data_IF_629992042626
#
_entry.id   IF_629992042626
#
_cell.length_a   1.000
_cell.length_b   1.000
_cell.length_c   1.000
_cell.angle_alpha   90.00
_cell.angle_beta   90.00
_cell.angle_gamma   90.00
#
_symmetry.space_group_name_H-M   'P 1'
#
loop_
_entity.id
_entity.type
_entity.pdbx_description
1 polymer ?
#
# COMPACT_ATOMS: atom_id res chain seq x y z
N UNK A 1 18.73 -43.05 -21.69
CA UNK A 1 19.73 -41.79 -21.49
C UNK A 1 19.67 -40.43 -21.88
N UNK A 2 18.76 -40.38 -22.94
CA UNK A 2 18.62 -38.59 -23.15
C UNK A 2 17.37 -37.97 -22.78
N UNK A 3 16.22 -38.34 -22.26
CA UNK A 3 15.25 -38.44 -21.47
C UNK A 3 15.72 -37.39 -19.81
N UNK A 4 16.26 -38.23 -19.03
CA UNK A 4 17.17 -37.71 -17.67
C UNK A 4 17.63 -36.78 -17.92
N UNK A 5 18.76 -36.61 -19.13
CA UNK A 5 19.36 -35.16 -19.24
C UNK A 5 18.94 -33.90 -19.88
N UNK A 6 17.65 -33.88 -20.29
CA UNK A 6 16.69 -33.11 -20.94
C UNK A 6 16.16 -32.60 -19.70
N UNK A 7 15.38 -33.61 -18.53
CA UNK A 7 14.78 -33.13 -17.24
C UNK A 7 15.71 -32.46 -16.75
N UNK A 8 16.87 -32.83 -16.31
CA UNK A 8 18.08 -31.85 -15.28
C UNK A 8 18.20 -30.67 -16.03
N UNK A 9 18.16 -30.73 -17.07
CA UNK A 9 18.95 -29.28 -17.89
C UNK A 9 17.69 -28.48 -17.60
N UNK A 10 16.21 -28.80 -17.65
CA UNK A 10 14.97 -28.18 -17.65
C UNK A 10 14.75 -27.49 -15.91
N UNK A 11 15.09 -28.73 -14.99
CA UNK A 11 15.04 -28.40 -14.22
C UNK A 11 15.90 -27.20 -13.93
N UNK A 12 17.45 -27.63 -14.10
CA UNK A 12 18.52 -26.59 -13.43
C UNK A 12 18.18 -25.14 -14.09
N UNK A 13 17.69 -24.95 -15.26
CA UNK A 13 16.79 -23.92 -16.02
C UNK A 13 16.08 -22.99 -15.13
N UNK A 14 15.26 -23.79 -14.32
CA UNK A 14 14.06 -23.66 -13.60
C UNK A 14 14.63 -22.91 -12.39
N UNK A 15 15.37 -23.31 -11.69
CA UNK A 15 16.05 -23.26 -10.40
C UNK A 15 17.30 -21.65 -10.88
N UNK A 16 17.49 -21.69 -11.76
CA UNK A 16 18.41 -20.57 -11.92
C UNK A 16 17.43 -19.10 -12.43
N UNK A 17 16.19 -18.95 -12.63
CA UNK A 17 15.15 -18.28 -13.12
C UNK A 17 14.93 -17.98 -11.75
N UNK A 18 14.38 -19.00 -10.91
CA UNK A 18 14.09 -18.98 -9.58
C UNK A 18 14.84 -17.56 -9.31
N UNK A 19 16.12 -18.06 -8.92
CA UNK A 19 17.22 -17.24 -8.19
C UNK A 19 17.34 -15.95 -9.24
N UNK A 20 17.44 -15.76 -10.45
CA UNK A 20 17.16 -14.76 -10.93
C UNK A 20 16.07 -13.84 -10.07
N UNK A 21 15.19 -14.23 -10.24
CA UNK A 21 13.44 -13.34 -9.60
C UNK A 21 14.10 -13.34 -7.93
N UNK A 22 14.82 -13.76 -7.26
CA UNK A 22 14.55 -13.68 -5.92
C UNK A 22 16.03 -12.65 -5.90
N UNK A 23 17.12 -12.16 -6.81
CA UNK A 23 17.85 -11.31 -7.19
C UNK A 23 17.25 -10.12 -7.69
N UNK A 24 16.46 -9.85 -8.03
CA UNK A 24 15.54 -8.87 -8.51
C UNK A 24 14.56 -8.24 -8.10
N UNK A 25 14.30 -9.08 -7.26
CA UNK A 25 13.03 -9.04 -6.46
C UNK A 25 14.09 -7.95 -4.89
N UNK A 26 15.22 -8.68 -4.44
CA UNK A 26 16.27 -8.07 -3.49
C UNK A 26 16.61 -6.39 -4.15
N UNK A 27 16.97 -6.56 -5.49
CA UNK A 27 17.52 -5.53 -6.01
C UNK A 27 16.44 -4.04 -6.44
N UNK A 28 15.20 -4.59 -6.13
CA UNK A 28 14.16 -3.82 -6.55
C UNK A 28 13.69 -2.87 -5.30
N UNK A 29 13.36 -4.34 -4.25
CA UNK A 29 12.74 -3.23 -2.91
C UNK A 29 13.75 -3.07 -1.63
N UNK A 30 15.14 -3.36 -1.78
CA UNK A 30 16.62 -3.16 -0.84
C UNK A 30 16.41 -4.23 -0.02
N UNK A 31 15.04 -5.27 0.06
CA UNK A 31 14.80 -5.67 1.28
C UNK A 31 14.81 -7.35 1.07
N UNK A 32 15.83 -8.19 1.64
CA UNK A 32 16.22 -9.72 1.38
C UNK A 32 15.14 -10.48 2.11
N UNK A 33 15.01 -11.62 0.86
CA UNK A 33 13.72 -12.25 1.95
C UNK A 33 13.97 -13.25 2.77
N UNK A 34 15.00 -13.41 3.44
CA UNK A 34 15.26 -13.95 4.96
C UNK A 34 15.20 -12.97 5.65
N UNK A 35 15.40 -11.47 5.36
CA UNK A 35 14.87 -10.44 6.49
C UNK A 35 13.59 -10.39 6.70
N UNK A 36 12.47 -10.89 5.79
CA UNK A 36 11.50 -11.23 6.21
C UNK A 36 10.60 -12.06 7.20
N UNK A 37 11.29 -13.35 7.12
CA UNK A 37 11.09 -14.29 7.22
C UNK A 37 11.53 -14.02 8.38
N UNK A 38 13.08 -13.55 8.93
CA UNK A 38 13.41 -13.90 10.54
C UNK A 38 12.53 -11.90 11.18
N UNK A 39 12.27 -11.59 10.57
CA UNK A 39 11.23 -10.28 11.43
C UNK A 39 10.28 -10.82 11.52
N UNK A 40 9.36 -11.69 10.95
CA UNK A 40 8.02 -12.19 11.44
C UNK A 40 8.47 -13.28 12.45
N UNK A 41 9.86 -13.79 12.34
CA UNK A 41 9.72 -15.03 13.29
C UNK A 41 10.03 -14.70 14.75
N UNK A 42 11.17 -13.33 14.67
CA UNK A 42 11.75 -12.65 15.81
C UNK A 42 10.26 -12.05 16.46
N UNK A 43 9.04 -11.35 15.60
CA UNK A 43 7.85 -11.09 16.60
C UNK A 43 7.09 -12.34 16.83
N UNK A 44 7.25 -13.18 16.65
CA UNK A 44 6.67 -14.30 16.96
C UNK A 44 7.51 -14.46 18.72
N UNK A 45 8.75 -14.67 18.56
CA UNK A 45 9.87 -15.30 19.62
C UNK A 45 9.54 -14.13 20.76
N UNK A 46 9.90 -12.65 20.39
CA UNK A 46 9.98 -11.76 21.21
C UNK A 46 8.56 -11.22 22.39
N UNK A 47 7.54 -12.22 22.20
CA UNK A 47 6.38 -11.82 22.54
C UNK A 47 7.00 -12.78 24.26
N UNK A 48 7.09 -12.02 25.43
CA UNK A 48 6.75 -11.66 26.63
C UNK A 48 5.36 -12.24 26.88
N UNK A 49 5.10 -13.18 27.22
CA UNK A 49 3.77 -13.14 27.81
C UNK A 49 2.45 -11.75 28.15
N UNK A 50 2.53 -11.39 27.76
CA UNK A 50 1.13 -10.35 28.06
C UNK A 50 -0.31 -10.49 27.78
N UNK A 51 -0.82 -10.80 28.88
CA UNK A 51 -2.17 -11.02 29.38
C UNK A 51 -2.88 -9.31 28.56
N UNK A 52 -3.56 -9.43 27.72
CA UNK A 52 -3.89 -8.73 27.22
C UNK A 52 -4.02 -8.36 25.84
N UNK A 53 -5.49 -8.56 25.17
CA UNK A 53 -6.13 -8.70 23.58
C UNK A 53 -5.55 -7.30 22.51
N UNK A 54 -4.47 -7.07 22.46
CA UNK A 54 -3.67 -6.08 21.30
C UNK A 54 -3.40 -6.71 20.40
N UNK A 55 -4.40 -6.62 19.18
CA UNK A 55 -3.46 -6.89 17.70
C UNK A 55 -1.96 -5.69 17.64
N UNK A 56 -1.14 -6.70 16.81
CA UNK A 56 -0.28 -5.12 16.92
C UNK A 56 -0.44 -4.83 15.72
N UNK A 57 -0.50 -3.01 15.93
CA UNK A 57 -0.25 -2.22 14.77
C UNK A 57 0.65 -2.13 13.49
N UNK A 58 -0.01 -2.03 12.72
CA UNK A 58 0.99 -1.80 10.99
C UNK A 58 2.37 -1.06 11.57
N UNK A 59 1.93 0.05 12.30
CA UNK A 59 2.88 0.99 12.60
C UNK A 59 4.62 0.23 13.01
N UNK A 60 4.04 -0.77 14.28
CA UNK A 60 4.76 -1.68 14.65
C UNK A 60 5.46 -2.76 14.59
N UNK A 61 4.82 -3.19 13.13
CA UNK A 61 5.23 -4.65 12.80
C UNK A 61 6.35 -4.28 11.73
N UNK A 62 6.49 -3.42 10.90
CA UNK A 62 7.71 -3.64 10.01
C UNK A 62 9.10 -2.10 10.78
N UNK A 63 9.79 -2.41 10.37
CA UNK A 63 11.04 -1.20 10.49
C UNK A 63 11.30 -0.22 8.93
N UNK A 64 10.04 0.52 9.36
CA UNK A 64 10.24 1.89 8.25
C UNK A 64 11.05 2.77 8.09
N UNK A 65 11.85 2.37 9.03
CA UNK A 65 13.12 3.62 8.37
C UNK A 65 14.00 3.07 7.50
N UNK A 66 13.78 1.80 7.66
CA UNK A 66 14.70 1.04 5.96
C UNK A 66 14.08 1.23 4.57
N UNK A 67 12.93 2.03 4.75
CA UNK A 67 12.41 2.68 3.19
C UNK A 67 12.92 3.77 3.02
N UNK A 68 12.88 4.29 1.54
CA UNK A 68 12.78 5.48 1.00
C UNK A 68 11.81 6.48 1.91
N UNK A 69 12.37 7.72 2.52
CA UNK A 69 11.36 8.24 3.49
C UNK A 69 10.80 9.78 2.70
N UNK A 70 9.69 10.07 2.63
CA UNK A 70 9.55 11.45 2.14
C UNK A 70 9.49 12.82 3.03
N UNK A 71 9.16 13.31 3.06
CA UNK A 71 8.15 14.57 3.60
C UNK A 71 7.32 15.56 3.28
N UNK A 72 5.80 14.84 2.91
CA UNK A 72 4.58 15.47 2.50
C UNK A 72 3.80 16.41 3.43
N UNK A 73 2.79 17.03 2.57
CA UNK A 73 1.50 18.07 3.43
C UNK A 73 0.49 16.72 2.77
N UNK A 74 -0.17 16.18 3.85
CA UNK A 74 -1.15 15.65 3.84
C UNK A 74 -2.61 15.98 3.76
N UNK A 75 -3.51 16.27 2.91
CA UNK A 75 -4.97 16.35 3.41
C UNK A 75 -5.79 15.52 3.00
N UNK A 76 -7.42 15.11 3.45
CA UNK A 76 -7.93 14.04 3.12
C UNK A 76 -9.18 14.91 1.97
N UNK A 77 -9.79 13.75 1.50
CA UNK A 77 -10.74 13.85 0.35
C UNK A 77 -11.36 12.74 0.48
N UNK A 78 -12.83 13.06 -0.36
CA UNK A 78 -13.78 11.86 -0.55
C UNK A 78 -14.18 12.22 -1.52
N UNK A 79 -15.03 11.12 -2.23
CA UNK A 79 -16.01 11.30 -4.11
C UNK A 79 -16.82 12.14 -4.21
N UNK A 80 -17.08 13.03 -2.94
CA UNK A 80 -18.55 13.93 -2.96
C UNK A 80 -18.08 15.15 -3.48
N UNK A 81 -18.81 16.26 -3.63
CA UNK A 81 -18.87 16.88 -4.82
C UNK A 81 -17.94 18.28 -4.14
N UNK A 82 -17.84 18.33 -2.73
CA UNK A 82 -17.05 19.46 -2.19
C UNK A 82 -15.60 19.04 -2.71
N UNK A 83 -14.96 17.57 -2.87
CA UNK A 83 -13.96 17.83 -3.15
C UNK A 83 -13.53 17.30 -4.51
N UNK A 84 -14.53 16.83 -5.27
CA UNK A 84 -14.60 16.46 -7.11
C UNK A 84 -15.47 16.91 -7.97
N UNK A 85 -16.52 17.75 -7.40
CA UNK A 85 -17.61 18.45 -8.20
C UNK A 85 -18.43 17.62 -8.59
N UNK A 86 -18.78 16.18 -8.12
CA UNK A 86 -19.47 15.03 -8.88
C UNK A 86 -20.35 14.80 -7.83
N UNK A 87 -21.62 14.24 -8.04
CA UNK A 87 -22.32 13.73 -7.62
C UNK A 87 -22.40 12.18 -8.18
N UNK A 88 -23.27 11.60 -6.74
CA UNK A 88 -23.38 10.43 -6.84
C UNK A 88 -23.84 9.35 -8.31
N UNK A 89 -25.07 10.44 -8.67
CA UNK A 89 -25.53 9.71 -10.41
C UNK A 89 -24.52 10.22 -11.17
N UNK A 90 -23.58 10.81 -10.92
CA UNK A 90 -22.79 11.01 -12.03
C UNK A 90 -21.56 10.06 -12.46
N UNK A 91 -21.70 9.98 -14.00
CA UNK A 91 -21.23 8.37 -14.60
C UNK A 91 -19.47 8.04 -13.75
N UNK A 92 -18.59 9.38 -13.50
CA UNK A 92 -17.67 9.31 -12.97
C UNK A 92 -17.24 8.85 -11.42
N UNK A 93 -18.58 9.42 -10.87
CA UNK A 93 -18.50 9.70 -9.63
C UNK A 93 -17.53 8.47 -8.68
N UNK A 94 -16.69 8.83 -7.74
CA UNK A 94 -15.70 8.08 -7.02
C UNK A 94 -14.32 6.99 -8.02
N UNK A 95 -14.44 7.76 -9.52
CA UNK A 95 -13.74 7.00 -10.23
C UNK A 95 -12.56 8.12 -10.21
N UNK A 96 -11.43 7.19 -9.73
CA UNK A 96 -9.64 8.05 -9.84
C UNK A 96 -9.34 8.32 -11.46
N UNK A 97 -7.77 9.21 -11.60
CA UNK A 97 -7.21 9.07 -12.34
C UNK A 97 -6.90 8.52 -13.23
N UNK A 98 -6.64 6.35 -12.17
CA UNK A 98 -6.45 5.67 -13.12
C UNK A 98 -7.52 4.88 -13.66
N UNK A 99 -8.36 5.29 -13.13
CA UNK A 99 -9.73 4.46 -13.81
C UNK A 99 -9.93 3.35 -12.51
N UNK A 100 -9.64 3.34 -11.73
CA UNK A 100 -9.90 2.42 -10.04
C UNK A 100 -10.87 3.17 -9.71
N UNK A 101 -11.98 2.50 -8.56
CA UNK A 101 -12.88 3.19 -7.79
C UNK A 101 -12.04 3.73 -6.42
N UNK A 102 -11.96 4.83 -6.23
CA UNK A 102 -11.72 5.00 -4.65
C UNK A 102 -12.44 4.03 -3.76
N UNK A 103 -11.15 3.93 -2.86
CA UNK A 103 -11.26 2.83 -1.74
C UNK A 103 -10.71 3.23 -0.70
N UNK A 104 -11.41 2.61 0.75
CA UNK A 104 -10.86 3.22 1.87
C UNK A 104 -10.66 1.59 2.60
N UNK A 105 -9.37 0.75 2.50
CA UNK A 105 -9.37 -0.73 3.08
C UNK A 105 -7.70 -0.35 3.50
N UNK A 106 -7.02 -1.60 3.94
CA UNK A 106 -5.94 -1.82 4.32
C UNK A 106 -4.57 -1.02 3.19
N UNK A 107 -5.29 -1.76 2.06
CA UNK A 107 -4.45 -0.40 0.79
C UNK A 107 -5.76 0.58 0.50
N UNK A 108 -5.22 1.41 0.51
CA UNK A 108 -6.31 2.54 -0.18
C UNK A 108 -5.50 3.52 -1.12
N UNK A 109 -6.81 4.15 -2.00
CA UNK A 109 -6.41 4.84 -2.75
C UNK A 109 -5.89 6.26 -2.49
N UNK A 110 -5.23 6.88 -3.16
CA UNK A 110 -4.54 8.22 -2.45
C UNK A 110 -4.41 9.25 -3.93
N UNK A 111 -4.40 10.54 -3.76
CA UNK A 111 -3.94 11.26 -5.06
C UNK A 111 -2.72 11.80 -4.60
N UNK A 112 -1.68 11.97 -5.32
CA UNK A 112 -0.40 12.40 -5.39
C UNK A 112 -0.01 13.45 -6.44
N UNK A 113 1.19 14.12 -6.70
CA UNK A 113 1.83 14.79 -8.08
C UNK A 113 2.38 13.13 -8.35
N UNK A 114 1.98 13.47 -10.05
CA UNK A 114 2.48 11.66 -10.90
C UNK A 114 3.72 11.91 -11.01
N UNK A 115 4.50 13.09 -11.62
CA UNK A 115 5.69 13.22 -11.49
C UNK A 115 7.12 13.30 -10.36
N UNK A 116 6.17 13.23 -9.16
CA UNK A 116 6.87 12.82 -7.68
C UNK A 116 6.24 11.52 -7.44
N UNK A 117 5.31 11.04 -7.60
CA UNK A 117 4.68 9.98 -7.06
C UNK A 117 3.73 9.23 -8.10
N UNK A 118 4.66 8.34 -9.54
CA UNK A 118 3.71 7.87 -10.43
C UNK A 118 2.82 6.85 -10.02
N UNK A 119 1.62 6.60 -10.69
CA UNK A 119 0.56 6.19 -10.57
C UNK A 119 1.03 4.52 -10.33
N UNK A 120 0.55 3.91 -8.88
CA UNK A 120 0.39 2.41 -8.89
C UNK A 120 1.75 2.58 -7.90
N UNK A 121 2.37 3.64 -7.48
CA UNK A 121 3.22 4.02 -6.00
C UNK A 121 2.47 3.67 -4.96
N UNK A 122 3.60 2.65 -3.75
CA UNK A 122 2.62 2.34 -2.76
C UNK A 122 3.46 2.82 -1.17
N UNK A 123 2.98 3.83 -0.83
CA UNK A 123 3.51 4.21 0.39
C UNK A 123 2.83 3.93 1.70
N UNK A 124 3.53 3.79 2.82
CA UNK A 124 3.24 3.53 4.24
C UNK A 124 2.85 5.13 4.45
N UNK A 125 1.58 5.66 5.02
CA UNK A 125 1.54 6.73 5.66
C UNK A 125 1.02 6.30 7.41
N UNK A 126 1.59 6.89 8.15
CA UNK A 126 1.34 6.86 9.73
C UNK A 126 0.44 7.51 9.95
N UNK A 127 -0.67 6.79 10.71
CA UNK A 127 -1.59 6.88 11.53
C UNK A 127 -3.00 6.80 10.56
N UNK A 128 -2.26 6.61 8.85
CA UNK A 128 -3.62 5.98 7.65
C UNK A 128 -3.73 5.08 7.18
N UNK A 129 -2.10 4.14 7.09
CA UNK A 129 -2.27 3.09 6.70
C UNK A 129 -1.52 3.03 5.40
N UNK A 130 -1.31 1.88 4.00
CA UNK A 130 -0.88 1.79 3.34
C UNK A 130 -1.88 2.84 2.05
N UNK A 131 -0.95 3.54 1.54
CA UNK A 131 -1.77 4.55 0.13
C UNK A 131 -1.10 4.05 -0.86
N UNK A 132 -2.19 3.77 -2.13
CA UNK A 132 -1.95 3.65 -3.39
C UNK A 132 -2.46 4.76 -4.73
N UNK A 133 -1.11 5.16 -4.42
CA UNK A 133 -1.34 6.40 -5.81
C UNK A 133 -1.75 6.32 -7.25
N UNK A 134 -3.73 6.24 -6.68
CA UNK A 134 -4.10 6.29 -8.07
C UNK A 134 -4.88 7.09 -8.61
N UNK A 135 -4.82 8.38 -7.77
CA UNK A 135 -5.50 9.20 -8.82
C UNK A 135 -4.68 10.81 -8.70
N UNK A 136 -5.14 11.92 -9.28
CA UNK A 136 -4.26 12.80 -9.72
C UNK A 136 -5.13 13.85 -8.76
N UNK A 137 -4.78 15.59 -8.43
CA UNK A 137 -5.97 16.46 -8.08
C UNK A 137 -5.04 17.90 -8.98
N UNK A 138 -6.02 18.44 -9.56
CA UNK A 138 -5.99 19.76 -10.06
C UNK A 138 -5.20 20.71 -8.84
N UNK A 139 -5.33 20.47 -7.56
CA UNK A 139 -4.20 21.48 -6.79
C UNK A 139 -3.04 20.69 -6.23
N UNK A 140 -3.05 19.05 -5.89
CA UNK A 140 -2.14 18.37 -5.37
C UNK A 140 -0.84 18.45 -6.26
N UNK A 141 0.39 18.66 -5.77
CA UNK A 141 1.37 19.07 -6.61
C UNK A 141 2.31 19.06 -5.65
N UNK A 142 3.97 18.71 -6.47
CA UNK A 142 5.15 18.49 -5.69
C UNK A 142 4.58 16.76 -4.52
N UNK A 143 5.50 17.69 -3.15
CA UNK A 143 4.96 16.66 -1.91
C UNK A 143 3.79 17.21 -1.30
N UNK A 144 2.68 17.04 -2.25
CA UNK A 144 1.50 16.80 -1.67
C UNK A 144 0.72 15.79 -1.55
N UNK A 145 0.09 15.06 -0.80
CA UNK A 145 -0.81 14.05 -0.95
C UNK A 145 -2.45 14.42 -0.54
N UNK A 146 -3.03 13.74 -0.88
CA UNK A 146 -4.80 13.91 -0.64
C UNK A 146 -5.20 11.99 -0.26
N UNK A 147 -5.93 12.21 0.58
CA UNK A 147 -6.05 11.06 1.51
C UNK A 147 -7.55 10.71 1.52
N UNK A 148 -7.86 9.39 0.82
CA UNK A 148 -8.98 9.28 0.33
C UNK A 148 -10.22 8.42 1.95
N UNK A 149 -11.01 9.04 1.70
CA UNK A 149 -11.98 9.27 2.95
C UNK A 149 -13.31 8.74 2.31
N UNK A 150 -14.33 7.99 3.18
CA UNK A 150 -15.46 7.68 2.81
C UNK A 150 -16.45 8.64 2.85
N UNK A 151 -16.30 9.69 3.83
CA UNK A 151 -17.03 10.69 4.51
C UNK A 151 -16.05 11.59 4.73
N UNK A 152 -16.84 12.99 4.84
CA UNK A 152 -16.29 13.88 5.47
C UNK A 152 -15.79 14.09 6.36
N UNK A 153 -16.98 13.83 7.53
CA UNK A 153 -16.54 13.60 8.94
C UNK A 153 -15.28 12.53 9.31
N UNK A 154 -15.46 11.22 8.64
CA UNK A 154 -14.07 10.92 9.03
C UNK A 154 -12.92 11.50 8.22
N UNK A 155 -13.17 12.35 7.29
CA UNK A 155 -11.79 13.07 7.49
C UNK A 155 -11.29 14.44 8.72
N UNK A 156 -12.41 14.73 9.00
CA UNK A 156 -12.50 15.67 10.40
C UNK A 156 -12.01 14.67 11.55
N UNK A 157 -12.46 13.73 11.27
CA UNK A 157 -12.40 13.19 13.08
C UNK A 157 -10.80 12.21 12.51
N UNK A 158 -10.49 11.44 11.58
CA UNK A 158 -9.38 10.85 12.01
C UNK A 158 -8.38 11.81 10.97
N UNK A 159 -8.59 12.54 10.25
CA UNK A 159 -7.31 13.16 9.97
C UNK A 159 -7.88 14.84 9.82
N UNK A 160 -6.53 15.56 9.24
CA UNK A 160 -6.17 16.98 9.34
C UNK A 160 -5.27 17.86 8.33
N UNK A 161 -5.64 18.59 7.68
CA UNK A 161 -4.05 18.96 6.97
C UNK A 161 -2.74 19.21 7.66
N UNK A 162 -1.79 17.96 7.35
CA UNK A 162 -0.47 18.12 8.46
C UNK A 162 0.68 17.41 7.75
N UNK A 163 1.63 18.01 8.02
CA UNK A 163 3.13 17.52 7.49
C UNK A 163 3.31 16.08 7.84
N UNK A 164 3.62 14.88 7.35
CA UNK A 164 3.89 13.48 7.80
C UNK A 164 4.92 13.30 6.83
N UNK A 165 5.91 12.71 7.40
CA UNK A 165 6.96 11.38 6.85
C UNK A 165 6.21 10.26 6.19
N UNK A 166 6.55 10.36 4.83
CA UNK A 166 6.00 8.70 3.97
C UNK A 166 6.90 7.99 3.91
N UNK A 167 7.12 6.60 3.41
CA UNK A 167 7.84 5.99 3.24
C UNK A 167 7.40 4.87 1.88
N UNK A 168 8.59 5.35 1.65
CA UNK A 168 8.14 4.00 -0.06
C UNK A 168 8.36 2.91 0.03
N UNK A 169 7.00 2.04 -0.46
CA UNK A 169 7.57 1.01 -0.07
C UNK A 169 7.63 0.13 -1.60
N UNK A 170 6.91 0.97 -2.46
CA UNK A 170 7.22 0.59 -3.97
C UNK A 170 6.95 1.54 -5.16
N UNK A 171 7.63 1.34 -5.87
CA UNK A 171 7.81 2.41 -6.89
C UNK A 171 6.70 1.95 -7.73
N UNK A 172 5.51 3.37 -8.10
CA UNK A 172 4.56 2.73 -9.22
C UNK A 172 5.05 2.88 -10.57
N UNK A 173 4.27 1.96 -11.42
CA UNK A 173 5.04 1.70 -12.87
C UNK A 173 4.22 2.75 -13.73
N UNK A 174 3.21 3.36 -13.50
CA UNK A 174 2.54 4.29 -14.16
C UNK A 174 0.73 3.49 -14.11
N UNK A 175 0.54 2.28 -13.59
CA UNK A 175 -0.43 1.70 -14.02
C UNK A 175 -1.00 0.84 -12.20
N UNK A 176 -2.36 1.12 -12.11
CA UNK A 176 -2.91 0.43 -11.03
C UNK A 176 -4.73 0.25 -11.64
N UNK A 177 -4.69 -0.97 -11.35
CA UNK A 177 -6.03 -1.97 -11.80
C UNK A 177 -6.60 -2.38 -10.64
N UNK A 178 -8.19 -2.49 -10.88
CA UNK A 178 -9.43 -3.20 -9.92
C UNK A 178 -8.19 -4.44 -9.20
N UNK A 179 -7.90 -5.57 -10.12
CA UNK A 179 -7.77 -6.70 -9.84
C UNK A 179 -6.07 -6.65 -8.59
N UNK A 180 -5.45 -5.72 -9.48
CA UNK A 180 -4.08 -5.18 -8.66
C UNK A 180 -4.16 -4.93 -7.20
N UNK A 181 -5.27 -4.02 -6.96
CA UNK A 181 -5.77 -3.37 -5.93
C UNK A 181 -6.57 -4.44 -4.63
N UNK A 182 -7.09 -4.97 -5.07
CA UNK A 182 -7.90 -6.20 -4.58
C UNK A 182 -7.30 -7.20 -4.13
N UNK A 183 -5.93 -7.56 -4.83
CA UNK A 183 -5.17 -8.50 -4.56
C UNK A 183 -4.11 -8.00 -3.49
N UNK A 184 -3.57 -6.67 -3.31
CA UNK A 184 -3.07 -6.05 -2.61
C UNK A 184 -4.10 -6.04 -1.39
N UNK A 185 -5.07 -5.75 -0.67
CA UNK A 185 -5.72 -5.88 0.05
C UNK A 185 -6.51 -7.52 0.35
N UNK A 186 -6.62 -8.55 -0.57
CA UNK A 186 -6.60 -9.77 0.02
C UNK A 186 -5.57 -10.89 0.22
N UNK A 187 -4.01 -9.43 0.25
CA UNK A 187 -2.51 -10.69 1.12
C UNK A 187 -2.72 -10.94 2.36
N UNK A 188 -3.16 -12.70 2.65
CA UNK A 188 -3.08 -13.45 3.85
C UNK A 188 -1.99 -12.80 4.88
N UNK A 189 -0.98 -12.10 4.03
CA UNK A 189 0.29 -12.32 5.03
C UNK A 189 -0.29 -10.52 6.33
N UNK A 190 -1.05 -9.74 5.47
CA UNK A 190 -1.47 -8.70 6.17
C UNK A 190 -2.84 -8.74 6.26
N UNK A 191 -3.86 -9.81 6.39
CA UNK A 191 -5.23 -9.66 6.86
C UNK A 191 -4.96 -9.74 8.28
N UNK A 192 -4.40 -9.73 9.36
CA UNK A 192 -4.20 -9.28 10.38
C UNK A 192 -4.31 -8.03 11.13
N UNK A 193 -3.71 -6.89 9.97
CA UNK A 193 -4.01 -5.54 10.05
C UNK A 193 -5.11 -4.69 9.46
N UNK A 194 -6.10 -5.75 8.53
CA UNK A 194 -7.33 -4.96 7.66
C UNK A 194 -8.43 -4.68 8.84
N UNK A 195 -8.54 -5.29 9.46
CA UNK A 195 -9.37 -4.77 10.52
C UNK A 195 -9.23 -3.24 11.12
N UNK A 196 -7.89 -3.12 10.86
CA UNK A 196 -7.70 -1.50 11.70
C UNK A 196 -8.54 -1.04 10.66
N UNK A 197 -8.77 -0.81 9.50
CA UNK A 197 -8.74 -0.07 7.92
C UNK A 197 -10.55 -0.03 7.88
N UNK A 198 -10.99 -0.71 7.98
CA UNK A 198 -12.47 -1.25 7.81
C UNK A 198 -13.50 -0.65 8.68
N UNK A 199 -13.22 -0.28 9.76
CA UNK A 199 -13.97 -0.23 10.66
C UNK A 199 -15.26 0.90 10.67
N UNK A 200 -15.20 1.68 9.70
CA UNK A 200 -16.38 2.43 9.37
C UNK A 200 -17.93 1.80 9.11
N UNK A 201 -17.53 0.59 8.50
CA UNK A 201 -19.45 -0.24 8.35
C UNK A 201 -20.07 -0.28 9.46
N UNK A 202 -19.63 0.09 10.95
CA UNK A 202 -20.16 -0.83 12.09
C UNK A 202 -20.50 0.56 13.41
N UNK A 203 -20.84 2.00 12.57
CA UNK A 203 -21.80 2.72 13.41
C UNK A 203 -23.28 2.74 12.12
#
# INVERSE_FOLDING_TARGET
MSKTKNWIKRFAMSVLFIMALGATFQSISGVSAKTLIIQFASAISSSKEVSGTTQPLLEDAFDWSKYPKHTVTATGYTAGFESTGKRQNHPEYGITFSGVKVKRDLFSTIAADLTVFPIGTILFIPGYGYGVVADKGGAIKGNELDLYYETVEDVYEHWGKKQVDVYVVQNGNGKITEEQLQALNEDKTLQVFRQQYISSEKR
#
